data_IF_030634105327
#
_entry.id   IF_030634105327
#
_cell.length_a   1.000
_cell.length_b   1.000
_cell.length_c   1.000
_cell.angle_alpha   90.00
_cell.angle_beta   90.00
_cell.angle_gamma   90.00
#
_symmetry.space_group_name_H-M   'P 1'
#
loop_
_entity.id
_entity.type
_entity.pdbx_description
1 polymer ?
#
# COMPACT_ATOMS: atom_id res chain seq x y z
N UNK A 1 58.87 -44.87 21.55
CA UNK A 1 58.96 -43.65 20.94
C UNK A 1 57.63 -42.81 20.96
N UNK A 2 57.18 -42.12 21.76
CA UNK A 2 55.62 -41.43 21.81
C UNK A 2 54.74 -42.66 22.32
N UNK A 3 54.15 -42.54 23.58
CA UNK A 3 53.96 -41.33 24.41
C UNK A 3 52.16 -40.93 23.79
N UNK A 4 51.46 -40.59 24.94
CA UNK A 4 50.40 -39.38 25.16
C UNK A 4 49.58 -38.91 23.84
N UNK A 5 47.91 -39.04 24.15
CA UNK A 5 47.03 -38.70 25.51
C UNK A 5 45.60 -38.33 24.59
N UNK A 6 44.11 -38.57 25.47
CA UNK A 6 43.26 -37.43 25.67
C UNK A 6 42.54 -37.32 24.73
N UNK A 7 41.17 -38.12 24.52
CA UNK A 7 40.12 -36.94 24.17
C UNK A 7 39.77 -36.17 23.72
N UNK A 8 39.60 -35.73 22.46
CA UNK A 8 38.76 -34.77 21.78
C UNK A 8 37.29 -34.79 21.73
N UNK A 9 37.02 -33.18 22.54
CA UNK A 9 35.82 -32.95 22.07
C UNK A 9 35.51 -33.04 20.96
N UNK A 10 34.05 -33.75 20.58
CA UNK A 10 33.46 -32.70 18.93
C UNK A 10 32.87 -31.33 19.14
N UNK A 11 33.48 -30.37 18.95
CA UNK A 11 32.56 -28.90 19.19
C UNK A 11 32.12 -28.75 17.88
N UNK A 12 31.12 -27.82 18.21
CA UNK A 12 30.48 -26.79 17.08
C UNK A 12 31.44 -26.72 15.72
N UNK A 13 30.05 -27.25 14.65
CA UNK A 13 30.35 -26.41 13.78
C UNK A 13 29.61 -26.74 12.49
N UNK A 14 28.38 -26.97 12.57
CA UNK A 14 27.33 -27.16 11.22
C UNK A 14 27.19 -25.71 10.61
N UNK A 15 28.30 -24.99 10.63
CA UNK A 15 28.04 -23.52 9.80
C UNK A 15 27.15 -24.08 8.01
N UNK A 16 25.75 -24.67 7.91
CA UNK A 16 25.67 -24.62 7.09
C UNK A 16 25.59 -22.85 6.31
N UNK A 17 26.36 -22.23 5.58
CA UNK A 17 27.15 -21.23 4.71
C UNK A 17 25.93 -21.67 3.40
N UNK A 18 24.63 -21.32 4.17
CA UNK A 18 23.52 -20.59 2.79
C UNK A 18 24.15 -19.57 2.16
N UNK A 19 24.55 -19.85 1.19
CA UNK A 19 25.62 -18.76 0.24
C UNK A 19 23.91 -17.73 0.12
N UNK A 20 23.72 -16.40 0.52
CA UNK A 20 23.13 -15.80 -0.08
C UNK A 20 23.99 -15.03 -0.57
N UNK A 21 23.48 -14.87 -2.04
CA UNK A 21 24.09 -14.23 -2.86
C UNK A 21 22.86 -13.08 -2.17
N UNK A 22 23.42 -12.09 -1.32
CA UNK A 22 22.30 -10.52 -1.27
C UNK A 22 22.09 -10.16 -2.55
N UNK A 23 21.02 -10.58 -2.25
CA UNK A 23 20.03 -9.59 -3.56
C UNK A 23 20.19 -8.32 -3.24
N UNK A 24 20.34 -7.63 -4.27
CA UNK A 24 20.67 -6.31 -4.30
C UNK A 24 19.57 -5.74 -2.91
N UNK A 25 19.78 -4.64 -2.11
CA UNK A 25 18.83 -4.34 -1.55
C UNK A 25 18.14 -3.26 -2.50
N UNK A 26 17.18 -3.67 -2.79
CA UNK A 26 16.22 -2.96 -3.94
C UNK A 26 15.65 -1.73 -2.80
N UNK A 27 16.18 -0.47 -3.53
CA UNK A 27 15.58 0.70 -2.53
C UNK A 27 13.80 0.85 -2.31
N UNK A 28 13.33 -0.23 -3.21
CA UNK A 28 12.28 0.24 -3.53
C UNK A 28 11.36 -1.46 -3.17
N UNK A 29 12.15 -2.07 -2.22
CA UNK A 29 11.57 -3.35 -1.50
C UNK A 29 10.88 -2.83 0.28
N UNK A 30 9.66 -3.53 0.03
CA UNK A 30 8.72 -3.45 1.44
C UNK A 30 8.45 -4.37 2.16
N UNK A 31 8.46 -4.73 3.08
CA UNK A 31 7.65 -5.96 3.66
C UNK A 31 5.87 -5.94 3.48
N UNK A 32 5.47 -4.74 3.49
CA UNK A 32 3.94 -4.51 3.09
C UNK A 32 3.83 -3.68 2.54
N UNK A 33 3.52 -3.91 1.10
CA UNK A 33 2.60 -2.99 0.09
C UNK A 33 1.44 -2.60 0.23
N UNK A 34 0.72 -1.47 0.00
CA UNK A 34 -0.89 -1.31 0.16
C UNK A 34 -1.08 -0.42 -0.93
N UNK A 35 -2.09 -1.39 -2.21
CA UNK A 35 -2.41 -0.96 -3.01
C UNK A 35 -3.69 -0.10 -2.94
N UNK A 36 -4.08 1.40 -2.70
CA UNK A 36 -4.59 2.19 -2.68
C UNK A 36 -5.08 2.81 -1.06
N UNK A 37 -4.97 3.79 -1.08
CA UNK A 37 -4.71 4.84 -0.13
C UNK A 37 -6.63 5.25 0.54
N UNK A 38 -7.42 4.46 0.23
CA UNK A 38 -8.59 4.26 0.48
C UNK A 38 -8.91 4.33 2.10
N UNK A 39 -10.51 3.87 2.38
CA UNK A 39 -10.72 3.79 3.40
C UNK A 39 -9.90 2.05 4.22
N UNK A 40 -9.91 1.88 4.17
CA UNK A 40 -9.18 0.17 4.04
C UNK A 40 -8.03 0.05 3.44
N UNK A 41 -7.34 0.83 3.22
CA UNK A 41 -5.82 0.65 2.49
C UNK A 41 -4.96 1.47 3.83
N UNK A 42 -5.56 2.51 3.92
CA UNK A 42 -4.82 3.59 5.48
C UNK A 42 -5.44 3.22 7.06
N UNK A 43 -6.37 2.56 7.00
CA UNK A 43 -6.74 1.29 7.79
C UNK A 43 -5.55 0.22 8.35
N UNK A 44 -5.61 -0.48 7.72
CA UNK A 44 -4.82 -1.50 7.21
C UNK A 44 -3.06 -0.95 7.72
N UNK A 45 -3.04 -0.27 6.84
CA UNK A 45 -1.16 0.74 6.90
C UNK A 45 -1.20 0.97 8.49
N UNK A 46 -1.89 1.68 9.12
CA UNK A 46 -1.52 1.76 10.28
C UNK A 46 -1.79 0.73 11.16
N UNK A 47 -2.44 0.18 11.38
CA UNK A 47 -2.76 -1.32 12.24
C UNK A 47 -1.38 -2.09 11.99
N UNK A 48 -0.83 -2.34 10.69
CA UNK A 48 0.27 -2.98 10.03
C UNK A 48 1.36 -1.95 11.10
N UNK A 49 1.59 -0.87 10.98
CA UNK A 49 2.77 -0.13 11.61
C UNK A 49 2.85 -0.55 13.07
N UNK A 50 1.37 -0.08 13.57
CA UNK A 50 1.73 -0.86 15.54
C UNK A 50 2.02 -1.82 15.45
N UNK A 51 2.09 -3.34 15.08
CA UNK A 51 2.78 -4.45 14.89
C UNK A 51 3.62 -4.87 14.86
N UNK A 52 4.34 -3.98 13.67
CA UNK A 52 5.63 -3.81 13.32
C UNK A 52 6.60 -2.95 14.10
N UNK A 53 6.03 -2.28 15.11
CA UNK A 53 6.53 -1.18 16.30
C UNK A 53 8.00 -2.17 16.70
N UNK A 54 7.72 -3.66 16.56
CA UNK A 54 9.57 -4.45 16.99
C UNK A 54 10.18 -4.70 15.93
N UNK A 55 9.95 -4.28 14.45
CA UNK A 55 10.67 -4.67 13.62
C UNK A 55 10.84 -3.67 12.68
N UNK A 56 11.82 -3.14 12.67
CA UNK A 56 12.40 -1.52 11.49
C UNK A 56 11.50 -0.81 11.14
N UNK A 57 11.54 0.31 11.55
CA UNK A 57 10.80 1.14 10.74
C UNK A 57 11.28 1.79 9.23
N UNK A 58 9.67 1.96 8.28
CA UNK A 58 10.03 1.84 6.77
C UNK A 58 9.55 1.12 6.12
N UNK A 59 8.93 -0.21 6.57
CA UNK A 59 8.66 -1.14 6.08
C UNK A 59 7.26 -1.57 5.17
N UNK A 60 6.85 -0.44 5.40
CA UNK A 60 5.21 -0.24 4.87
C UNK A 60 5.04 0.89 3.83
N UNK A 61 4.46 0.63 2.42
CA UNK A 61 4.16 1.19 1.67
C UNK A 61 2.75 1.32 1.68
N UNK A 62 2.72 2.56 0.99
CA UNK A 62 0.67 2.71 0.33
C UNK A 62 1.07 3.63 -1.13
N UNK A 63 0.38 2.65 -1.76
CA UNK A 63 0.41 3.38 -3.05
C UNK A 63 -0.61 4.07 -3.39
N UNK A 64 -0.57 5.26 -3.82
CA UNK A 64 -1.84 6.11 -3.78
C UNK A 64 -1.56 7.25 -4.39
N UNK A 65 -2.18 7.48 -5.93
CA UNK A 65 -1.97 8.73 -6.83
C UNK A 65 -3.17 9.78 -6.03
N UNK A 66 -4.04 10.09 -5.47
CA UNK A 66 -4.96 11.16 -5.47
C UNK A 66 -3.92 11.95 -4.23
N UNK A 67 -4.04 13.20 -4.04
CA UNK A 67 -3.86 14.20 -3.10
C UNK A 67 -4.60 14.44 -2.02
N UNK A 68 -5.70 13.58 -2.20
CA UNK A 68 -6.98 13.85 -0.69
C UNK A 68 -7.59 12.94 -1.11
N UNK A 69 -7.82 12.87 0.36
CA UNK A 69 -8.77 11.09 0.70
C UNK A 69 -9.92 12.38 1.29
N UNK A 70 -10.82 10.72 1.01
CA UNK A 70 -12.45 11.41 1.36
C UNK A 70 -13.05 10.42 2.11
N UNK A 71 -13.89 10.97 3.22
CA UNK A 71 -14.84 10.17 3.94
C UNK A 71 -16.07 10.20 2.74
N UNK A 72 -16.30 8.99 1.91
CA UNK A 72 -17.12 9.58 1.15
C UNK A 72 -18.56 9.24 1.71
N UNK A 73 -19.24 8.05 2.85
CA UNK A 73 -20.03 8.36 3.28
C UNK A 73 -21.34 9.77 3.76
N UNK A 74 -20.22 10.59 4.11
CA UNK A 74 -20.79 12.20 4.18
C UNK A 74 -21.28 12.52 3.19
N UNK A 75 -21.02 11.99 1.46
CA UNK A 75 -21.77 12.60 0.05
C UNK A 75 -23.16 12.45 0.64
N UNK A 76 -23.75 11.60 0.95
CA UNK A 76 -25.10 11.29 1.02
C UNK A 76 -25.89 12.71 1.64
N UNK A 77 -25.22 13.40 2.94
CA UNK A 77 -25.48 14.78 3.18
C UNK A 77 -25.03 15.81 2.53
N UNK A 78 -23.89 16.11 1.63
CA UNK A 78 -23.81 16.83 0.84
C UNK A 78 -24.86 16.82 -0.14
N UNK A 79 -25.43 15.98 -0.46
CA UNK A 79 -26.54 15.53 -1.57
C UNK A 79 -28.07 16.08 -1.28
N UNK A 80 -27.88 16.51 0.32
CA UNK A 80 -29.66 16.76 0.75
C UNK A 80 -28.95 18.13 1.07
N UNK A 81 -27.89 18.75 0.88
CA UNK A 81 -27.37 19.95 1.49
C UNK A 81 -27.54 20.30 2.86
N UNK A 82 -27.22 19.27 3.90
CA UNK A 82 -26.71 19.11 4.88
C UNK A 82 -25.51 19.64 5.61
N UNK A 83 -24.48 19.25 4.49
CA UNK A 83 -22.92 19.18 4.68
C UNK A 83 -22.17 19.69 3.59
N UNK A 84 -21.11 20.46 3.53
CA UNK A 84 -20.76 20.73 2.30
C UNK A 84 -19.44 19.44 2.06
N UNK A 85 -19.01 19.68 0.38
CA UNK A 85 -18.06 18.52 -0.12
C UNK A 85 -16.70 19.09 0.63
N UNK A 86 -16.20 20.06 1.15
CA UNK A 86 -15.21 20.33 1.62
C UNK A 86 -14.81 19.73 2.47
N UNK A 87 -15.56 19.61 3.54
CA UNK A 87 -15.88 19.03 5.19
C UNK A 87 -15.67 17.19 4.84
N UNK A 88 -15.75 16.78 4.08
CA UNK A 88 -15.83 15.05 3.75
C UNK A 88 -13.99 15.15 3.49
N UNK A 89 -13.23 15.78 2.66
CA UNK A 89 -11.97 16.09 2.67
C UNK A 89 -10.57 16.44 2.97
N UNK A 90 -9.97 15.46 3.10
CA UNK A 90 -8.39 15.52 3.96
C UNK A 90 -7.59 15.41 2.68
N UNK A 91 -6.23 16.43 3.12
CA UNK A 91 -5.11 16.47 2.27
C UNK A 91 -4.66 14.51 2.96
N UNK A 92 -4.27 14.00 1.94
CA UNK A 92 -3.67 12.52 1.85
C UNK A 92 -2.34 12.52 2.32
N UNK A 93 -1.50 13.56 2.23
CA UNK A 93 -0.42 13.73 3.79
C UNK A 93 -0.50 13.96 4.84
N UNK A 94 -1.74 14.65 5.02
CA UNK A 94 -2.26 14.69 6.92
C UNK A 94 -2.50 13.45 7.66
N UNK A 95 -3.39 12.53 6.68
CA UNK A 95 -4.00 11.45 6.93
C UNK A 95 -3.91 10.05 6.72
N UNK A 96 -2.23 10.50 6.47
CA UNK A 96 -0.76 8.93 6.11
C UNK A 96 -0.44 8.83 7.79
N UNK A 97 -0.61 7.49 8.12
CA UNK A 97 -0.20 6.95 9.20
C UNK A 97 1.74 6.98 9.45
N UNK A 98 1.63 7.33 10.28
CA UNK A 98 3.29 7.92 11.17
C UNK A 98 3.91 6.34 10.41
N UNK A 99 4.89 6.47 9.95
CA UNK A 99 6.00 5.31 9.68
C UNK A 99 5.85 4.82 8.11
N UNK A 100 4.64 5.24 7.78
CA UNK A 100 4.47 4.56 6.38
C UNK A 100 4.79 5.68 4.83
N UNK A 101 5.45 4.75 4.33
CA UNK A 101 6.24 5.95 3.05
C UNK A 101 4.73 5.53 2.05
N UNK A 102 4.45 6.79 1.92
CA UNK A 102 3.32 6.89 0.48
C UNK A 102 4.43 7.23 -0.62
N UNK A 103 3.92 6.26 -1.61
CA UNK A 103 4.07 6.07 -3.25
C UNK A 103 3.15 6.85 -4.02
N UNK A 104 3.14 7.95 -4.26
CA UNK A 104 2.04 8.95 -4.87
C UNK A 104 2.61 8.83 -6.43
N UNK A 105 1.56 7.15 -6.58
CA UNK A 105 2.06 6.81 -7.99
C UNK A 105 1.06 5.62 -8.02
N UNK A 106 0.67 5.32 -9.31
CA UNK A 106 -0.67 4.57 -9.56
C UNK A 106 0.01 3.25 -10.17
N UNK A 107 -0.73 2.70 -9.71
CA UNK A 107 -0.27 1.00 -9.49
C UNK A 107 -1.14 0.56 -11.02
N UNK A 108 -0.23 0.00 -12.55
CA UNK A 108 -0.74 -0.25 -13.40
C UNK A 108 -0.99 -2.01 -13.88
N UNK A 109 0.02 -2.77 -12.56
CA UNK A 109 0.07 -4.00 -12.48
C UNK A 109 0.51 -4.40 -11.67
N UNK A 110 -0.09 -6.03 -10.94
CA UNK A 110 -0.03 -6.96 -9.99
C UNK A 110 0.59 -7.85 -10.38
N UNK A 111 1.97 -8.39 -10.43
CA UNK A 111 2.60 -9.55 -10.71
C UNK A 111 3.15 -10.50 -9.61
N UNK A 112 2.27 -11.32 -9.45
CA UNK A 112 2.50 -12.19 -8.41
C UNK A 112 3.59 -13.20 -8.13
N UNK A 113 4.11 -13.76 -9.10
CA UNK A 113 4.81 -14.14 -9.46
C UNK A 113 6.03 -13.91 -8.53
N UNK A 114 6.54 -12.44 -9.20
CA UNK A 114 7.72 -11.91 -8.65
C UNK A 114 7.42 -11.22 -7.79
N UNK A 115 6.53 -11.36 -6.93
CA UNK A 115 6.15 -10.61 -6.02
C UNK A 115 6.43 -8.61 -5.73
N UNK A 116 5.96 -8.18 -7.06
CA UNK A 116 5.69 -6.75 -7.30
C UNK A 116 4.75 -6.40 -8.32
N UNK A 117 4.74 -4.99 -8.18
CA UNK A 117 3.69 -3.78 -8.27
C UNK A 117 4.65 -3.24 -9.33
N UNK A 118 3.84 -3.20 -10.54
CA UNK A 118 4.15 -2.43 -11.51
C UNK A 118 3.39 -0.74 -11.33
N UNK A 119 4.06 0.28 -11.60
CA UNK A 119 3.47 1.62 -11.59
C UNK A 119 3.65 2.34 -12.91
N UNK A 120 2.67 3.70 -12.88
CA UNK A 120 2.35 4.57 -13.95
C UNK A 120 3.92 5.23 -14.46
N UNK A 121 4.40 5.62 -13.10
CA UNK A 121 5.43 6.86 -13.55
C UNK A 121 6.67 6.07 -13.61
N UNK A 122 7.43 7.53 -12.98
CA UNK A 122 9.18 7.17 -12.80
C UNK A 122 9.01 6.09 -11.91
N UNK A 123 8.82 5.93 -10.57
CA UNK A 123 9.26 4.93 -9.67
C UNK A 123 9.48 3.31 -10.23
N UNK A 124 9.06 3.16 -10.98
CA UNK A 124 8.90 1.96 -11.83
C UNK A 124 8.30 0.97 -11.10
N UNK A 125 9.02 -0.16 -10.60
CA UNK A 125 8.41 -1.49 -9.70
C UNK A 125 8.82 -1.17 -8.23
N UNK A 126 7.64 -1.60 -7.46
CA UNK A 126 7.97 -1.65 -5.99
C UNK A 126 7.73 -3.65 -5.84
N UNK A 127 8.50 -4.19 -5.23
CA UNK A 127 8.93 -5.51 -4.42
C UNK A 127 8.19 -5.62 -3.08
N UNK A 128 7.76 -6.58 -2.86
CA UNK A 128 6.75 -7.18 -1.72
C UNK A 128 7.32 -8.34 -1.00
N UNK A 129 7.03 -8.42 0.49
CA UNK A 129 6.78 -9.56 1.51
C UNK A 129 5.47 -10.07 0.97
N UNK A 130 4.76 -9.05 1.68
CA UNK A 130 2.85 -9.23 1.40
C UNK A 130 2.10 -7.84 0.88
N UNK A 131 1.74 -8.11 0.04
CA UNK A 131 0.52 -7.20 -1.02
C UNK A 131 -0.72 -7.25 -0.19
N UNK A 132 -1.14 -6.15 0.63
CA UNK A 132 -2.67 -5.82 0.62
C UNK A 132 -3.31 -5.22 -0.85
N UNK A 133 -4.46 -5.57 -1.22
CA UNK A 133 -5.09 -4.99 -2.60
C UNK A 133 -6.58 -4.35 -1.83
N UNK A 134 -6.42 -2.79 -2.04
CA UNK A 134 -7.73 -1.70 -1.29
C UNK A 134 -7.92 -0.65 -2.11
N UNK A 135 -8.27 -0.97 -3.49
CA UNK A 135 -7.97 -0.64 -4.71
C UNK A 135 -9.98 0.60 -4.39
N UNK A 136 -10.63 -0.18 -3.76
CA UNK A 136 -11.79 0.56 -3.36
C UNK A 136 -12.78 -0.03 -4.93
N UNK A 137 -13.75 0.59 -6.26
CA UNK A 137 -14.31 0.22 -7.25
C UNK A 137 -14.03 1.63 -7.97
N UNK A 138 -14.19 1.12 -9.20
CA UNK A 138 -14.56 2.34 -10.38
C UNK A 138 -16.02 2.54 -10.87
N UNK A 139 -16.21 3.64 -11.48
CA UNK A 139 -17.59 3.90 -11.65
C UNK A 139 -17.87 4.07 -12.97
N UNK A 140 -18.47 3.15 -13.75
CA UNK A 140 -18.70 2.92 -15.44
C UNK A 140 -20.10 3.85 -15.89
N UNK A 141 -19.98 5.69 -15.69
CA UNK A 141 -21.39 6.23 -16.45
C UNK A 141 -21.05 5.56 -17.65
N UNK A 142 -20.40 5.65 -17.89
CA UNK A 142 -20.73 5.46 -19.64
C UNK A 142 -21.17 3.98 -19.97
N UNK A 143 -21.20 3.02 -18.76
CA UNK A 143 -22.47 1.88 -18.99
C UNK A 143 -23.70 2.42 -19.02
N UNK A 144 -24.62 3.22 -18.85
CA UNK A 144 -25.60 3.57 -19.09
C UNK A 144 -25.56 5.05 -19.84
N UNK A 145 -26.28 4.77 -20.89
CA UNK A 145 -26.53 5.41 -21.96
C UNK A 145 -27.20 6.73 -21.08
N UNK A 146 -26.93 7.93 -22.47
CA UNK A 146 -27.02 9.55 -21.63
C UNK A 146 -26.86 10.10 -20.34
N UNK A 147 -26.11 9.44 -19.06
CA UNK A 147 -25.77 9.57 -17.92
C UNK A 147 -25.00 9.97 -17.82
N UNK A 148 -23.46 10.40 -18.46
CA UNK A 148 -22.43 11.38 -18.86
C UNK A 148 -23.21 12.59 -19.03
N UNK A 149 -23.92 12.50 -19.96
CA UNK A 149 -24.79 14.19 -20.18
C UNK A 149 -25.79 14.63 -19.71
N UNK A 150 -26.84 13.98 -18.77
CA UNK A 150 -27.48 14.36 -17.64
C UNK A 150 -26.62 14.31 -17.02
N UNK A 151 -24.74 14.22 -15.88
CA UNK A 151 -24.50 14.88 -15.29
C UNK A 151 -24.11 16.22 -15.56
N UNK A 152 -24.40 16.47 -16.12
CA UNK A 152 -24.15 18.08 -16.91
C UNK A 152 -25.58 19.22 -16.68
N UNK A 153 -26.52 18.26 -16.28
CA UNK A 153 -27.68 19.35 -15.91
C UNK A 153 -28.15 19.58 -14.83
N UNK A 154 -28.28 21.11 -14.81
CA UNK A 154 -28.71 21.66 -13.72
C UNK A 154 -29.70 20.69 -12.83
N UNK A 155 -29.21 20.80 -11.34
CA UNK A 155 -30.50 19.66 -10.63
C UNK A 155 -29.93 18.09 -10.45
N UNK A 156 -29.73 17.52 -11.85
CA UNK A 156 -28.94 16.58 -11.28
C UNK A 156 -27.50 16.18 -10.54
N UNK A 157 -27.36 15.06 -9.93
CA UNK A 157 -26.37 14.53 -8.85
C UNK A 157 -26.39 13.55 -8.90
N UNK A 158 -24.76 13.12 -7.94
CA UNK A 158 -24.67 11.73 -7.81
C UNK A 158 -23.88 11.92 -6.46
N UNK A 159 -24.03 10.85 -5.75
CA UNK A 159 -23.25 10.39 -4.24
C UNK A 159 -22.18 9.29 -4.81
N UNK A 160 -21.44 9.87 -5.40
CA UNK A 160 -20.44 8.12 -6.55
C UNK A 160 -19.73 9.44 -7.31
N UNK A 161 -18.52 9.87 -7.32
CA UNK A 161 -17.58 10.78 -8.24
C UNK A 161 -16.60 9.61 -8.59
#
# INVERSE_FOLDING_TARGET
MALLSLTGRVSANHLRRYASTAAPKDKDHFHLVVVGGGAGGLSIASKFTEVLTTLDKGKVAVIEPSDMHYYQPMWTLVGAGIKTLDQSGRPMAKVMPKGVKWIKDRAMAIEPDQNRVRLSGANGTITYDYLLVAVGINIDWHKIVGLEEALTTPGVCSNYS
#
